data_IF_058974800982
#
_entry.id   IF_058974800982
#
_cell.length_a   1.000
_cell.length_b   1.000
_cell.length_c   1.000
_cell.angle_alpha   90.00
_cell.angle_beta   90.00
_cell.angle_gamma   90.00
#
_symmetry.space_group_name_H-M   'P 1'
#
loop_
_entity.id
_entity.type
_entity.pdbx_description
1 polymer ?
#
# COMPACT_ATOMS: atom_id res chain seq x y z
N UNK A 1 -10.93 19.15 1.18
CA UNK A 1 -12.18 18.55 0.29
C UNK A 1 -13.50 19.03 0.72
N UNK A 2 -14.30 19.25 0.24
CA UNK A 2 -15.97 19.55 0.63
C UNK A 2 -17.00 18.97 -0.71
N UNK A 3 -17.99 18.77 0.05
CA UNK A 3 -19.19 18.26 -0.82
C UNK A 3 -19.94 19.91 -0.98
N UNK A 4 -20.35 20.33 -1.99
CA UNK A 4 -21.85 20.84 -2.07
C UNK A 4 -23.13 20.27 -1.94
N UNK A 5 -23.67 20.64 -1.56
CA UNK A 5 -25.44 20.24 -1.79
C UNK A 5 -26.40 21.27 -1.90
N UNK A 6 -27.06 20.74 -3.04
CA UNK A 6 -28.07 21.15 -3.79
C UNK A 6 -29.54 20.74 -3.03
N UNK A 7 -30.41 21.72 -2.69
CA UNK A 7 -31.75 21.12 -2.18
C UNK A 7 -32.84 21.62 -3.04
N UNK A 8 -33.41 20.92 -3.63
CA UNK A 8 -34.42 21.15 -4.14
C UNK A 8 -35.76 21.86 -3.36
N UNK A 9 -36.91 22.24 -4.00
CA UNK A 9 -38.28 22.43 -3.13
C UNK A 9 -38.67 21.46 -2.68
N UNK A 10 -38.24 20.07 -3.13
CA UNK A 10 -39.65 18.77 -2.41
C UNK A 10 -38.51 18.57 -1.30
N UNK A 11 -36.88 18.38 -1.34
CA UNK A 11 -36.05 18.13 -0.43
C UNK A 11 -36.01 18.84 0.96
N UNK A 12 -36.89 20.26 0.41
CA UNK A 12 -36.89 20.73 1.94
C UNK A 12 -38.31 20.80 2.59
N UNK A 13 -38.51 19.42 2.35
CA UNK A 13 -40.32 19.09 2.72
C UNK A 13 -40.23 17.93 3.68
N UNK A 14 -39.24 17.21 3.24
CA UNK A 14 -38.84 16.21 4.14
C UNK A 14 -37.99 16.36 5.70
N UNK A 15 -38.74 15.43 6.45
CA UNK A 15 -38.51 15.14 7.58
C UNK A 15 -36.98 15.06 8.41
N UNK A 16 -36.73 15.10 9.01
CA UNK A 16 -35.05 16.17 9.61
C UNK A 16 -34.21 14.29 9.67
N UNK A 17 -35.60 13.56 9.41
CA UNK A 17 -34.65 12.07 9.98
C UNK A 17 -34.23 11.17 8.29
N UNK A 18 -35.29 11.81 7.47
CA UNK A 18 -35.08 11.43 6.41
C UNK A 18 -34.03 11.63 5.28
N UNK A 19 -34.26 13.18 5.57
CA UNK A 19 -33.00 14.11 5.41
C UNK A 19 -31.55 13.12 5.45
N UNK A 20 -31.79 13.38 6.70
CA UNK A 20 -30.31 12.54 7.16
C UNK A 20 -29.70 11.31 6.45
N UNK A 21 -30.98 10.16 6.00
CA UNK A 21 -30.87 9.27 5.85
C UNK A 21 -30.38 9.20 4.30
N UNK A 22 -31.68 10.14 4.00
CA UNK A 22 -31.20 9.56 2.59
C UNK A 22 -30.55 10.83 1.57
N UNK A 23 -30.25 11.77 1.82
CA UNK A 23 -29.08 13.18 1.68
C UNK A 23 -27.84 13.13 2.33
N UNK A 24 -27.70 13.05 3.48
CA UNK A 24 -26.57 13.37 4.32
C UNK A 24 -25.31 12.22 4.55
N UNK A 25 -26.31 11.26 4.84
CA UNK A 25 -25.24 9.90 4.98
C UNK A 25 -24.68 9.23 3.64
N UNK A 26 -25.26 9.36 2.68
CA UNK A 26 -24.32 8.77 1.45
C UNK A 26 -23.25 10.01 0.80
N UNK A 27 -23.53 11.66 1.13
CA UNK A 27 -22.69 12.27 1.41
C UNK A 27 -21.15 12.69 1.39
N UNK A 28 -21.63 11.87 3.14
CA UNK A 28 -20.71 11.93 4.06
C UNK A 28 -19.80 10.69 3.42
N UNK A 29 -20.17 9.50 3.29
CA UNK A 29 -19.45 8.33 2.96
C UNK A 29 -19.05 8.51 1.72
N UNK A 30 -19.03 9.47 0.64
CA UNK A 30 -18.22 9.95 -0.23
C UNK A 30 -17.47 10.23 -0.21
N UNK A 31 -17.88 11.68 1.03
CA UNK A 31 -16.48 12.64 1.36
C UNK A 31 -15.57 11.48 2.08
N UNK A 32 -16.18 10.97 3.18
CA UNK A 32 -14.98 9.96 3.88
C UNK A 32 -14.37 9.27 3.12
N UNK A 33 -15.28 8.01 1.85
CA UNK A 33 -13.76 7.62 1.07
C UNK A 33 -13.00 8.03 -0.23
N UNK A 34 -13.58 9.49 -0.36
CA UNK A 34 -12.37 10.66 -1.00
C UNK A 34 -11.19 10.93 -0.08
N UNK A 35 -11.52 11.02 1.11
CA UNK A 35 -10.36 11.43 2.31
C UNK A 35 -9.61 9.99 2.32
N UNK A 36 -10.06 9.28 2.37
CA UNK A 36 -9.18 8.14 2.64
C UNK A 36 -8.28 7.38 1.71
N UNK A 37 -8.88 8.06 0.58
CA UNK A 37 -8.09 7.54 -0.43
C UNK A 37 -6.74 8.35 -1.17
N UNK A 38 -7.33 9.79 -0.63
CA UNK A 38 -5.68 10.75 -0.24
C UNK A 38 -4.71 10.08 0.49
N UNK A 39 -5.10 9.72 1.80
CA UNK A 39 -4.50 9.75 2.87
C UNK A 39 -3.53 8.54 2.21
N UNK A 40 -4.43 7.09 1.70
CA UNK A 40 -3.30 5.92 1.40
C UNK A 40 -2.52 6.37 0.49
N UNK A 41 -3.10 6.96 -0.23
CA UNK A 41 -2.22 7.56 -1.75
C UNK A 41 -0.89 8.35 -1.32
N UNK A 42 -1.18 9.51 -0.46
CA UNK A 42 -0.26 10.28 0.39
C UNK A 42 1.07 9.14 0.96
N UNK A 43 -0.05 8.36 1.79
CA UNK A 43 1.10 7.35 2.44
C UNK A 43 2.10 6.35 1.91
N UNK A 44 1.62 6.00 0.35
CA UNK A 44 2.48 5.22 -0.25
C UNK A 44 3.50 5.40 -0.73
N UNK A 45 2.94 7.00 -1.28
CA UNK A 45 3.93 7.58 -2.36
C UNK A 45 5.24 8.48 -1.30
N UNK A 46 4.96 8.38 0.27
CA UNK A 46 5.78 8.79 0.74
C UNK A 46 6.85 7.80 1.44
N UNK A 47 6.48 6.57 1.43
CA UNK A 47 7.18 5.69 1.87
C UNK A 47 8.12 4.77 0.98
N UNK A 48 9.55 5.00 1.59
CA UNK A 48 10.37 4.97 0.77
C UNK A 48 11.22 3.38 0.85
N UNK A 49 10.93 2.55 1.86
CA UNK A 49 10.73 1.09 2.28
C UNK A 49 9.54 0.27 1.14
N UNK A 50 10.09 -0.58 -0.06
CA UNK A 50 9.66 -1.47 -0.82
C UNK A 50 10.02 -2.30 -1.26
N UNK A 51 9.10 -3.75 -0.76
CA UNK A 51 9.44 -4.54 -0.90
C UNK A 51 9.15 -5.02 -2.85
N UNK A 52 10.51 -5.52 -3.46
CA UNK A 52 10.08 -6.05 -5.18
C UNK A 52 9.04 -7.61 -4.59
N UNK A 53 8.65 -7.73 -5.29
CA UNK A 53 7.91 -9.18 -5.68
C UNK A 53 8.51 -9.75 -6.98
N UNK A 54 9.49 -10.71 -7.03
CA UNK A 54 10.02 -11.19 -7.90
C UNK A 54 9.01 -11.46 -9.06
N UNK A 55 9.34 -11.29 -10.54
CA UNK A 55 9.06 -11.16 -11.71
C UNK A 55 7.92 -12.62 -12.00
N UNK A 56 9.05 -13.68 -11.64
CA UNK A 56 8.66 -15.15 -12.14
C UNK A 56 7.11 -15.68 -10.76
N UNK A 57 6.82 -14.91 -10.53
CA UNK A 57 5.39 -15.82 -9.77
C UNK A 57 5.14 -14.95 -8.76
N UNK A 58 3.93 -14.28 -8.75
CA UNK A 58 3.87 -13.50 -7.86
C UNK A 58 2.67 -13.81 -6.66
N UNK A 59 3.57 -14.45 -6.01
CA UNK A 59 3.09 -15.03 -5.02
C UNK A 59 2.66 -14.20 -3.49
N UNK A 60 1.68 -13.39 -2.96
CA UNK A 60 1.53 -12.43 -2.09
C UNK A 60 1.79 -13.13 -0.85
N UNK A 61 1.92 -14.16 -0.50
CA UNK A 61 2.52 -14.93 0.85
C UNK A 61 4.22 -14.56 0.99
N UNK A 62 5.00 -14.77 -0.07
CA UNK A 62 6.00 -14.35 -0.26
C UNK A 62 6.34 -12.89 -0.15
N UNK A 63 5.63 -11.74 -0.82
CA UNK A 63 5.79 -10.67 -0.83
C UNK A 63 5.55 -9.93 0.96
N UNK A 64 4.59 -10.47 1.27
CA UNK A 64 3.98 -10.35 3.03
C UNK A 64 5.70 -10.64 3.75
N UNK A 65 6.39 -11.72 3.42
CA UNK A 65 6.91 -12.32 4.31
C UNK A 65 8.06 -11.79 3.71
N UNK A 66 8.58 -11.28 3.03
CA UNK A 66 9.73 -10.22 2.94
C UNK A 66 9.48 -9.15 3.58
N UNK A 67 8.29 -8.14 3.36
CA UNK A 67 7.80 -7.48 4.18
C UNK A 67 8.17 -7.52 5.61
N UNK A 68 7.21 -8.61 6.07
CA UNK A 68 7.97 -8.54 7.44
C UNK A 68 9.52 -8.67 7.84
N UNK A 69 9.98 -9.56 6.98
CA UNK A 69 11.69 -9.30 7.26
C UNK A 69 12.96 -8.25 7.00
N UNK A 70 11.72 -7.09 6.22
CA UNK A 70 12.62 -6.18 6.19
C UNK A 70 12.35 -5.00 7.01
N UNK A 71 10.42 -5.12 7.53
CA UNK A 71 10.57 -4.82 8.98
C UNK A 71 10.93 -4.90 9.93
N UNK A 72 11.40 -6.03 10.38
CA UNK A 72 12.59 -6.56 11.55
C UNK A 72 13.75 -6.23 11.17
N UNK A 73 14.16 -6.01 10.22
CA UNK A 73 15.93 -5.30 9.71
C UNK A 73 15.90 -4.09 10.08
N UNK A 74 14.67 -3.32 9.82
CA UNK A 74 14.33 -2.02 10.30
C UNK A 74 14.00 -1.64 12.14
N UNK A 75 14.05 -2.73 12.65
CA UNK A 75 13.64 -2.49 14.04
C UNK A 75 12.37 -2.38 14.22
N UNK A 76 11.57 -2.47 13.68
CA UNK A 76 9.94 -2.53 13.61
C UNK A 76 9.23 -3.14 14.77
N UNK A 77 8.91 -3.03 15.93
CA UNK A 77 7.97 -3.77 16.60
C UNK A 77 7.08 -4.56 16.24
N UNK A 78 7.45 -6.20 16.98
CA UNK A 78 6.57 -7.18 16.36
C UNK A 78 4.85 -7.43 16.53
N UNK A 79 4.93 -6.61 17.83
CA UNK A 79 3.08 -6.38 17.93
C UNK A 79 2.14 -5.73 16.83
N UNK A 80 1.03 -5.94 16.73
CA UNK A 80 0.15 -5.07 16.11
C UNK A 80 0.30 -4.75 14.58
N UNK A 81 0.68 -5.41 13.85
CA UNK A 81 1.22 -5.25 12.70
C UNK A 81 -0.21 -5.19 11.62
N UNK A 82 -0.34 -4.39 10.84
CA UNK A 82 -1.47 -4.41 9.72
C UNK A 82 -0.96 -3.98 8.48
N UNK A 83 -1.21 -5.16 7.41
CA UNK A 83 -1.40 -4.88 6.24
C UNK A 83 -2.46 -4.52 5.29
N UNK A 84 -3.06 -3.38 4.73
CA UNK A 84 -3.97 -3.16 3.70
C UNK A 84 -3.54 -3.88 2.19
N UNK A 85 -4.73 -5.00 1.88
CA UNK A 85 -4.73 -5.50 0.40
C UNK A 85 -5.63 -5.38 -0.55
N UNK A 86 -5.21 -5.64 -1.79
CA UNK A 86 -6.35 -5.24 -2.84
C UNK A 86 -7.08 -6.81 -2.67
N UNK A 87 -8.38 -6.56 -3.33
CA UNK A 87 -9.40 -7.78 -3.24
C UNK A 87 -8.55 -8.54 -4.27
N UNK A 88 -8.17 -8.52 -5.18
CA UNK A 88 -7.09 -9.25 -6.40
C UNK A 88 -5.54 -9.95 -5.18
N UNK A 89 -5.45 -8.97 -4.79
CA UNK A 89 -4.01 -10.16 -3.87
C UNK A 89 -4.54 -10.95 -2.35
N UNK A 90 -5.85 -10.59 -2.20
CA UNK A 90 -6.72 -11.40 -1.02
C UNK A 90 -6.90 -12.89 -1.81
N UNK A 91 -7.69 -12.66 -3.19
CA UNK A 91 -8.04 -13.73 -3.55
C UNK A 91 -6.43 -14.77 -4.05
N UNK A 92 -5.60 -13.91 -4.52
CA UNK A 92 -4.07 -15.07 -4.86
C UNK A 92 -3.94 -15.45 -3.81
N UNK A 93 -3.80 -14.52 -2.42
CA UNK A 93 -3.36 -15.49 -1.27
C UNK A 93 -4.28 -16.23 -0.54
N UNK A 94 -5.65 -15.86 -0.65
CA UNK A 94 -6.79 -17.43 -0.69
C UNK A 94 -6.19 -18.65 -1.63
N UNK A 95 -6.03 -18.74 -2.52
CA UNK A 95 -5.81 -19.29 -3.58
C UNK A 95 -3.94 -20.44 -3.26
N UNK A 96 -3.55 -19.74 -2.91
CA UNK A 96 -1.95 -20.61 -2.47
C UNK A 96 -2.48 -21.21 -0.75
N UNK A 97 -3.50 -20.52 -0.02
CA UNK A 97 -3.38 -21.20 1.02
C UNK A 97 -4.06 -22.26 1.24
N UNK A 98 -4.93 -22.31 -0.05
CA UNK A 98 -6.48 -23.32 -0.24
C UNK A 98 -5.36 -24.79 -0.93
N UNK A 99 -3.86 -24.37 -0.79
CA UNK A 99 -3.36 -25.45 -1.90
C UNK A 99 -2.64 -26.02 -1.03
N UNK A 100 -2.51 -25.66 0.28
CA UNK A 100 -2.35 -26.10 2.13
C UNK A 100 -3.11 -27.28 2.40
N UNK A 101 -3.01 -28.64 1.91
CA UNK A 101 -4.26 -29.53 2.16
C UNK A 101 -4.09 -30.26 3.68
N UNK A 102 -3.82 -29.02 4.31
CA UNK A 102 -3.91 -29.75 5.85
C UNK A 102 -5.03 -28.76 6.00
N UNK A 103 -6.24 -29.50 6.40
CA UNK A 103 -7.65 -28.75 6.70
C UNK A 103 -7.43 -28.18 8.48
N UNK A 104 -6.61 -27.09 8.35
CA UNK A 104 -6.67 -26.36 9.60
C UNK A 104 -7.90 -25.13 9.96
N UNK A 105 -8.30 -24.89 10.68
CA UNK A 105 -9.20 -23.97 11.08
C UNK A 105 -9.13 -22.59 10.35
N UNK A 106 -8.13 -22.40 10.16
CA UNK A 106 -7.58 -21.26 9.33
C UNK A 106 -7.57 -21.26 8.14
N UNK A 107 -7.57 -22.52 7.31
CA UNK A 107 -7.48 -22.16 5.85
C UNK A 107 -9.35 -22.64 5.48
N UNK A 108 -9.65 -23.62 6.96
CA UNK A 108 -11.23 -23.80 5.92
C UNK A 108 -11.87 -22.53 6.45
N UNK A 109 -11.75 -21.58 7.28
CA UNK A 109 -12.30 -20.17 7.25
C UNK A 109 -11.91 -19.13 6.28
N UNK A 110 -11.02 -19.37 5.52
CA UNK A 110 -10.73 -18.63 4.66
C UNK A 110 -11.24 -19.39 2.93
N UNK A 111 -11.27 -20.51 3.40
CA UNK A 111 -12.34 -21.23 2.32
C UNK A 111 -13.44 -20.54 2.44
N UNK A 112 -14.30 -20.79 3.27
CA UNK A 112 -15.65 -20.24 3.69
C UNK A 112 -15.87 -19.22 3.42
N UNK A 113 -15.28 -17.60 4.14
CA UNK A 113 -15.40 -16.22 3.71
C UNK A 113 -15.03 -15.84 2.89
N UNK A 114 -13.75 -16.92 1.54
CA UNK A 114 -13.18 -16.03 1.05
C UNK A 114 -12.23 -14.66 0.96
N UNK A 115 -11.57 -15.04 2.49
CA UNK A 115 -10.88 -13.90 2.95
C UNK A 115 -10.15 -14.16 4.04
N UNK A 116 -8.66 -14.10 4.03
CA UNK A 116 -7.85 -14.11 5.20
C UNK A 116 -7.61 -13.30 6.28
N UNK A 117 -7.65 -13.37 7.36
CA UNK A 117 -7.69 -12.20 8.61
C UNK A 117 -6.65 -11.87 8.89
N UNK A 118 -5.31 -12.97 9.09
CA UNK A 118 -3.86 -12.74 9.81
C UNK A 118 -2.74 -13.82 8.96
N UNK A 119 -2.21 -13.34 8.40
CA UNK A 119 -0.84 -14.01 7.81
C UNK A 119 -0.07 -13.20 8.42
N UNK A 120 1.43 -14.08 8.19
CA UNK A 120 2.79 -13.62 8.66
C UNK A 120 2.86 -12.69 10.01
N UNK A 121 1.91 -12.71 10.56
CA UNK A 121 2.23 -11.68 12.09
C UNK A 121 1.53 -10.62 11.91
N UNK A 122 0.93 -10.77 10.95
CA UNK A 122 0.38 -9.15 10.32
C UNK A 122 -1.39 -9.43 10.28
N UNK A 123 -2.23 -8.52 10.74
CA UNK A 123 -3.62 -8.40 10.44
C UNK A 123 -3.94 -8.21 9.08
N UNK A 124 -5.01 -8.62 8.27
CA UNK A 124 -4.93 -7.94 6.90
C UNK A 124 -6.19 -7.66 7.05
N UNK A 125 -6.13 -6.10 6.14
CA UNK A 125 -7.63 -5.44 5.58
C UNK A 125 -7.73 -5.12 4.39
N UNK A 126 -8.68 -5.69 3.58
CA UNK A 126 -8.96 -5.34 2.61
C UNK A 126 -9.80 -4.10 2.16
N UNK A 127 -8.74 -3.48 1.18
CA UNK A 127 -9.15 -2.13 0.76
C UNK A 127 -9.47 -1.66 -0.74
N UNK A 128 -10.35 -1.26 -1.74
CA UNK A 128 -10.88 -1.17 -2.59
C UNK A 128 -9.73 0.45 -3.14
N UNK A 129 -9.27 1.21 -2.37
CA UNK A 129 -8.56 2.63 -2.62
C UNK A 129 -7.51 2.48 -2.44
N UNK A 130 -6.54 1.77 -2.83
CA UNK A 130 -5.07 1.08 -2.65
C UNK A 130 -4.73 1.71 -3.91
N UNK A 131 -4.16 2.77 -4.19
CA UNK A 131 -2.99 2.93 -5.70
C UNK A 131 -2.37 2.12 -6.39
N UNK A 132 -2.09 2.08 -7.55
CA UNK A 132 -0.93 1.34 -8.11
C UNK A 132 0.07 2.50 -8.18
N UNK A 133 1.01 2.24 -7.91
CA UNK A 133 1.89 3.27 -8.61
C UNK A 133 2.88 2.78 -10.04
N UNK A 134 3.18 3.62 -10.61
CA UNK A 134 3.70 3.34 -12.25
C UNK A 134 4.96 3.42 -11.97
N UNK A 135 5.67 3.27 -12.58
CA UNK A 135 7.16 3.68 -12.07
C UNK A 135 7.28 4.46 -13.19
N UNK A 136 8.66 5.16 -13.03
CA UNK A 136 9.11 6.32 -14.41
C UNK A 136 9.47 5.25 -15.19
N UNK A 137 9.93 5.45 -16.51
CA UNK A 137 10.37 4.87 -17.71
C UNK A 137 12.65 5.06 -17.39
N UNK A 138 12.88 5.52 -16.53
CA UNK A 138 13.93 5.48 -16.57
C UNK A 138 15.04 3.97 -16.03
N UNK A 139 15.84 3.95 -17.13
CA UNK A 139 16.61 2.16 -16.61
C UNK A 139 17.77 2.69 -16.28
N UNK A 140 18.71 3.33 -16.65
CA UNK A 140 19.65 3.36 -16.28
C UNK A 140 20.29 5.01 -15.87
N UNK A 141 20.51 5.00 -14.45
CA UNK A 141 20.97 6.10 -14.08
C UNK A 141 22.03 6.63 -13.40
N UNK A 142 23.32 7.42 -13.96
CA UNK A 142 24.31 7.62 -13.22
C UNK A 142 24.60 8.75 -12.11
N UNK A 143 24.97 9.09 -11.11
CA UNK A 143 25.19 10.02 -10.30
C UNK A 143 25.91 11.04 -11.15
N UNK A 144 25.67 12.09 -11.19
CA UNK A 144 26.86 13.20 -12.48
C UNK A 144 27.72 13.77 -11.51
N UNK A 145 28.26 13.75 -10.08
CA UNK A 145 28.68 14.17 -9.48
C UNK A 145 29.30 13.37 -8.38
N UNK A 146 30.64 13.37 -8.26
CA UNK A 146 31.24 12.66 -6.64
C UNK A 146 31.12 13.46 -5.42
N UNK A 147 30.91 12.99 -4.01
CA UNK A 147 30.97 14.41 -2.80
C UNK A 147 29.68 14.75 -2.79
N UNK A 148 28.28 15.00 -3.41
CA UNK A 148 27.27 14.83 -3.09
C UNK A 148 26.79 15.21 -1.92
N UNK A 149 26.29 16.52 -1.36
CA UNK A 149 25.28 16.70 0.32
C UNK A 149 24.40 16.83 -0.23
N UNK A 150 23.15 16.94 1.20
CA UNK A 150 21.71 17.36 1.15
C UNK A 150 20.98 16.33 1.07
N UNK A 151 19.51 16.86 0.58
CA UNK A 151 18.36 16.49 0.22
C UNK A 151 17.99 15.69 -1.48
N UNK A 152 19.30 16.64 -2.23
CA UNK A 152 19.11 16.29 -3.36
C UNK A 152 20.28 15.67 -4.51
N UNK A 153 19.79 14.67 -5.24
CA UNK A 153 21.00 14.40 -5.87
C UNK A 153 20.98 14.29 -7.42
N UNK A 154 22.32 15.23 -8.38
CA UNK A 154 22.13 15.62 -9.55
C UNK A 154 22.28 13.82 -10.21
N UNK A 155 21.80 13.78 -10.95
CA UNK A 155 21.99 12.23 -11.95
C UNK A 155 21.61 12.80 -13.14
N UNK A 156 22.70 12.09 -14.26
CA UNK A 156 23.00 11.84 -15.51
C UNK A 156 22.04 10.57 -15.77
N UNK A 157 20.58 11.20 -16.68
CA UNK A 157 20.53 10.19 -17.88
C UNK A 157 21.13 9.76 -18.34
N UNK A 158 21.60 7.95 -18.89
CA UNK A 158 22.25 7.42 -19.48
C UNK A 158 21.56 7.17 -20.77
N UNK A 159 20.44 6.87 -20.35
CA UNK A 159 19.28 6.68 -21.62
C UNK A 159 18.20 7.30 -21.23
N UNK A 160 17.50 7.62 -22.43
CA UNK A 160 15.96 8.25 -22.70
C UNK A 160 15.36 7.56 -21.56
N UNK A 161 14.69 8.59 -20.43
CA UNK A 161 13.53 8.15 -19.33
C UNK A 161 13.35 9.24 -18.50
N UNK A 162 12.31 9.03 -17.70
CA UNK A 162 11.84 9.78 -16.59
C UNK A 162 11.95 9.11 -15.39
N UNK A 163 12.15 9.90 -14.30
CA UNK A 163 11.80 9.35 -13.17
C UNK A 163 10.24 10.08 -12.47
N UNK A 164 9.37 9.26 -12.01
CA UNK A 164 8.17 9.92 -11.18
C UNK A 164 8.10 9.98 -9.83
N UNK A 165 7.46 10.70 -9.40
CA UNK A 165 6.96 10.91 -8.03
C UNK A 165 6.50 9.78 -7.31
N UNK A 166 7.28 9.49 -6.24
CA UNK A 166 7.17 7.79 -5.31
C UNK A 166 7.96 6.45 -6.21
N UNK A 167 8.75 6.72 -6.81
CA UNK A 167 9.84 6.02 -7.60
C UNK A 167 11.18 5.45 -6.49
N UNK A 168 11.34 4.43 -6.21
CA UNK A 168 11.93 4.21 -5.58
C UNK A 168 13.53 3.72 -5.85
N UNK A 169 14.61 4.19 -5.73
CA UNK A 169 15.92 3.79 -6.13
C UNK A 169 16.86 3.22 -5.73
N UNK A 170 17.41 2.83 -5.72
CA UNK A 170 19.10 2.10 -5.35
C UNK A 170 20.29 2.12 -5.92
N UNK A 171 21.19 3.15 -5.26
CA UNK A 171 22.05 3.56 -5.75
C UNK A 171 23.67 2.13 -5.26
N UNK A 172 24.42 1.62 -6.46
CA UNK A 172 25.17 0.91 -6.76
C UNK A 172 26.33 1.20 -5.88
N UNK A 173 26.74 0.47 -4.77
CA UNK A 173 28.10 0.95 -3.66
C UNK A 173 27.16 1.89 -2.69
N UNK A 174 25.89 1.98 -2.06
CA UNK A 174 25.66 2.11 -1.10
C UNK A 174 24.62 1.24 -0.26
N UNK A 175 25.19 0.74 0.57
CA UNK A 175 24.41 -0.36 1.43
C UNK A 175 23.48 0.24 2.33
N UNK A 176 22.57 -0.27 2.92
CA UNK A 176 21.78 -0.25 4.45
C UNK A 176 22.59 -0.56 5.57
N UNK A 177 22.48 0.78 6.11
CA UNK A 177 23.10 -0.11 7.68
C UNK A 177 22.26 0.27 8.53
N UNK A 178 22.43 -0.91 9.54
CA UNK A 178 21.61 -1.62 10.88
C UNK A 178 21.45 0.23 11.53
N UNK A 179 19.91 0.47 11.65
CA UNK A 179 19.66 1.78 12.67
C UNK A 179 20.60 1.99 14.21
N UNK A 180 20.75 0.60 14.55
CA UNK A 180 21.39 1.21 15.69
C UNK A 180 22.71 0.95 16.06
N UNK A 181 23.42 0.18 14.97
CA UNK A 181 24.79 -0.11 14.87
C UNK A 181 25.74 0.66 13.90
N UNK A 182 25.09 1.44 13.01
CA UNK A 182 25.39 2.00 12.23
C UNK A 182 26.60 1.06 11.17
N UNK A 183 26.35 -0.21 11.03
CA UNK A 183 27.05 -1.01 10.57
C UNK A 183 26.54 -2.08 8.95
N UNK A 184 27.07 -2.23 8.01
CA UNK A 184 26.70 -2.88 6.73
C UNK A 184 26.15 -4.29 6.99
#
# INVERSE_FOLDING_TARGET
KHIALQFGAKEKMLDITDFKERILRPQMQTLASVVEADLISKGVLGVPNLVSMNTAGTNPSNALALARAKMNQYLTPAGDRSALITSTANVALSGEISRLYNPTQASSKAYLDGYVATAFGSDLFEHQSIPTHTKGTAATITVSAASQTGSSITMTAGTVGTLVKGDVITIAGVNAVHPLTGQD
#
